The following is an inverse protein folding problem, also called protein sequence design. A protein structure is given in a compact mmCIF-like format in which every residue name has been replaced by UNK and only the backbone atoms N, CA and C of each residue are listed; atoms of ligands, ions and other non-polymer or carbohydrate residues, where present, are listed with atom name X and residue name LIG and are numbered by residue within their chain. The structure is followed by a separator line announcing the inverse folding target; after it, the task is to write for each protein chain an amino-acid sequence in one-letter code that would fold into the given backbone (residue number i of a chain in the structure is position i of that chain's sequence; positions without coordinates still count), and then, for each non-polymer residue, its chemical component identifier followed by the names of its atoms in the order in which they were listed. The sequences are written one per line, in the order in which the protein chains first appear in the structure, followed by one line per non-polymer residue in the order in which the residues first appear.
data_IF_330246637491
#
_entry.id   IF_330246637491
#
_cell.length_a   1.000
_cell.length_b   1.000
_cell.length_c   1.000
_cell.angle_alpha   90.00
_cell.angle_beta   90.00
_cell.angle_gamma   90.00
#
_symmetry.space_group_name_H-M   'P 1'
#
loop_
_entity.id
_entity.type
_entity.pdbx_description
1 polymer ?
#
# COMPACT_ATOMS: atom_id res chain seq x y z
N UNK A 1 16.64 -9.13 -8.90
CA UNK A 1 15.69 -8.74 -8.68
C UNK A 1 15.33 -7.43 -9.21
N UNK A 2 14.85 -6.73 -10.16
CA UNK A 2 14.59 -5.36 -10.78
C UNK A 2 13.38 -4.63 -9.62
N UNK A 3 12.93 -3.10 -9.45
CA UNK A 3 12.43 -2.44 -8.93
C UNK A 3 10.85 -3.48 -9.39
N UNK A 4 10.88 -3.13 -10.96
CA UNK A 4 9.31 -3.98 -11.30
C UNK A 4 8.76 -4.91 -10.90
N UNK A 5 9.80 -6.04 -10.90
CA UNK A 5 10.06 -6.94 -10.59
C UNK A 5 9.18 -7.11 -8.96
N UNK A 6 9.77 -6.69 -8.35
CA UNK A 6 9.66 -6.77 -6.91
C UNK A 6 8.13 -6.24 -6.85
N UNK A 7 7.88 -4.88 -7.29
CA UNK A 7 6.83 -4.31 -7.57
C UNK A 7 5.47 -5.66 -8.11
N UNK A 8 5.65 -6.44 -8.81
CA UNK A 8 5.05 -7.58 -9.45
C UNK A 8 4.65 -8.63 -8.54
N UNK A 9 5.75 -8.76 -7.63
CA UNK A 9 5.57 -9.92 -7.06
C UNK A 9 4.50 -9.16 -5.18
N UNK A 10 4.91 -8.22 -4.95
CA UNK A 10 3.88 -7.65 -4.37
C UNK A 10 2.04 -7.63 -4.50
N UNK A 11 2.00 -7.38 -5.94
CA UNK A 11 0.92 -8.03 -6.01
C UNK A 11 -0.03 -9.29 -6.29
N UNK A 12 1.30 -10.20 -6.35
CA UNK A 12 0.98 -11.52 -6.30
C UNK A 12 0.60 -11.91 -4.85
N UNK A 13 1.12 -11.61 -3.71
CA UNK A 13 1.55 -11.38 -2.08
C UNK A 13 0.07 -11.13 -1.97
N UNK A 14 -0.37 -9.95 -2.85
CA UNK A 14 -1.55 -9.15 -2.06
C UNK A 14 -1.51 -8.22 -0.57
N UNK A 15 -1.10 -9.23 0.45
CA UNK A 15 -1.31 -8.69 1.61
C UNK A 15 -0.05 -8.50 2.14
N UNK A 16 0.06 -7.09 2.58
CA UNK A 16 1.46 -6.67 2.95
C UNK A 16 1.45 -6.35 4.47
N UNK A 17 2.33 -6.15 4.90
CA UNK A 17 2.52 -5.35 6.52
C UNK A 17 2.80 -3.83 5.65
N UNK A 18 1.93 -2.83 6.48
CA UNK A 18 2.13 -1.80 5.79
C UNK A 18 2.21 -1.09 7.31
N UNK A 19 3.69 -0.08 7.27
CA UNK A 19 3.78 0.95 8.26
C UNK A 19 3.36 2.60 7.52
N UNK A 20 3.23 3.32 9.20
CA UNK A 20 2.64 4.52 8.81
C UNK A 20 3.20 4.84 10.54
N UNK A 21 3.30 6.46 10.76
CA UNK A 21 3.41 7.19 12.16
C UNK A 21 2.40 8.05 12.28
N UNK A 22 2.05 7.44 13.26
CA UNK A 22 0.47 8.10 14.19
C UNK A 22 1.00 9.53 14.99
N UNK A 23 -0.05 10.48 15.07
CA UNK A 23 0.20 11.84 15.25
C UNK A 23 0.79 12.09 16.75
N UNK A 24 1.36 11.26 17.04
CA UNK A 24 2.21 11.21 18.85
C UNK A 24 3.75 10.88 18.36
N UNK A 25 3.77 10.14 16.80
CA UNK A 25 5.24 10.41 15.93
C UNK A 25 5.68 8.70 16.53
N UNK A 26 4.66 8.08 17.12
CA UNK A 26 4.32 6.68 17.15
C UNK A 26 4.61 5.29 16.18
N UNK A 27 5.44 4.58 15.72
CA UNK A 27 5.39 3.49 14.45
C UNK A 27 3.97 3.06 14.31
N UNK A 28 3.24 2.37 13.71
CA UNK A 28 1.80 1.44 13.33
C UNK A 28 2.18 0.85 12.83
N UNK A 29 1.61 -0.26 12.48
CA UNK A 29 1.39 -1.90 11.46
C UNK A 29 0.56 -2.52 11.53
N UNK A 30 -0.20 -2.59 9.88
CA UNK A 30 -1.67 -3.12 9.63
C UNK A 30 -0.95 -4.00 8.14
N UNK A 31 -1.79 -5.05 8.23
CA UNK A 31 -1.78 -5.73 6.77
C UNK A 31 -2.77 -5.04 6.04
N UNK A 32 -2.51 -4.72 5.02
CA UNK A 32 -2.84 -3.53 3.81
C UNK A 32 -3.18 -4.25 2.61
N UNK A 33 -4.45 -4.78 1.77
CA UNK A 33 -3.84 -5.13 0.41
C UNK A 33 -3.74 -4.44 -0.82
N UNK A 34 -2.95 -4.74 -1.64
CA UNK A 34 -2.20 -4.30 -2.85
C UNK A 34 -3.33 -4.63 -3.81
N UNK A 35 -3.99 -3.63 -4.21
CA UNK A 35 -4.79 -3.59 -5.09
C UNK A 35 -4.60 -3.71 -6.57
N UNK A 36 -3.45 -2.49 -6.64
CA UNK A 36 -3.33 -2.82 -8.52
C UNK A 36 -1.79 -2.13 -8.31
N UNK A 37 -0.97 -2.76 -9.75
CA UNK A 37 0.41 -1.95 -9.48
C UNK A 37 0.18 -1.63 -11.25
N UNK A 38 0.77 0.06 -11.58
CA UNK A 38 0.50 0.32 -12.81
C UNK A 38 1.55 1.39 -12.88
N UNK A 39 2.56 1.37 -13.76
CA UNK A 39 3.88 2.95 -14.17
C UNK A 39 4.32 2.75 -12.80
N UNK A 40 4.90 1.61 -12.24
CA UNK A 40 6.03 1.71 -11.36
C UNK A 40 5.39 1.99 -9.52
N UNK A 41 3.53 2.53 -9.41
CA UNK A 41 3.05 2.50 -8.25
C UNK A 41 1.92 1.41 -7.78
N UNK A 42 1.74 1.76 -6.92
CA UNK A 42 1.17 1.04 -6.09
C UNK A 42 -0.14 1.42 -5.48
N UNK A 43 -1.00 0.80 -5.75
CA UNK A 43 -2.69 1.36 -5.36
C UNK A 43 -2.82 0.52 -4.08
N UNK A 44 -3.74 1.15 -2.90
CA UNK A 44 -4.46 0.45 -1.69
C UNK A 44 -5.42 1.40 -1.67
N UNK A 45 -7.19 1.22 -1.28
CA UNK A 45 -7.89 1.57 -0.65
C UNK A 45 -7.98 1.75 1.07
N UNK A 46 -8.47 2.81 1.25
CA UNK A 46 -8.92 3.17 3.12
C UNK A 46 -10.15 3.77 2.66
N UNK A 47 -10.70 3.26 4.30
CA UNK A 47 -12.19 3.84 4.16
C UNK A 47 -11.76 5.20 5.35
N UNK A 48 -12.29 6.45 5.17
CA UNK A 48 -11.52 7.48 5.74
C UNK A 48 -12.01 7.91 6.93
N UNK A 49 -12.88 6.95 7.82
CA UNK A 49 -12.87 6.55 9.35
C UNK A 49 -11.44 5.63 10.11
N UNK A 50 -11.09 5.27 9.00
CA UNK A 50 -9.73 4.37 9.85
C UNK A 50 -8.66 5.01 10.33
N UNK A 51 -7.67 5.27 11.47
CA UNK A 51 -6.54 5.61 11.88
C UNK A 51 -5.58 6.04 10.89
N UNK A 52 -5.96 4.66 9.81
CA UNK A 52 -4.71 4.16 8.57
C UNK A 52 -4.67 5.58 7.47
N UNK A 53 -5.83 5.71 7.54
CA UNK A 53 -6.51 6.99 6.97
C UNK A 53 -5.88 8.43 7.63
N UNK A 54 -5.95 9.17 8.73
CA UNK A 54 -5.84 9.74 9.19
C UNK A 54 -4.34 10.00 9.13
N UNK A 55 -3.52 8.92 9.63
CA UNK A 55 -2.23 8.73 9.76
C UNK A 55 -1.32 9.41 8.59
N UNK A 56 -1.95 8.92 7.49
CA UNK A 56 -1.51 9.19 6.12
C UNK A 56 -1.74 10.94 5.40
N UNK A 57 -2.78 11.05 6.34
CA UNK A 57 -2.90 12.80 6.45
C UNK A 57 -2.09 13.27 6.81
N UNK A 58 -2.01 13.34 7.99
CA UNK A 58 -0.46 13.33 8.61
C UNK A 58 0.54 13.55 8.35
N UNK A 59 0.95 12.66 7.82
CA UNK A 59 2.52 12.32 7.36
C UNK A 59 2.29 11.19 6.43
N UNK A 60 2.51 11.28 5.13
CA UNK A 60 2.27 10.66 4.18
C UNK A 60 3.59 9.54 3.73
N UNK A 61 4.59 9.02 4.62
CA UNK A 61 5.95 8.75 4.37
C UNK A 61 5.28 7.22 5.22
N UNK A 62 5.48 6.00 4.19
CA UNK A 62 5.04 5.13 4.20
C UNK A 62 6.39 3.91 4.18
N UNK A 63 6.22 2.67 4.59
CA UNK A 63 7.18 1.86 4.55
C UNK A 63 6.55 0.24 4.26
N UNK A 64 6.13 -0.89 3.62
CA UNK A 64 5.28 -1.96 3.56
C UNK A 64 6.74 -3.18 3.40
N UNK A 65 6.65 -4.14 4.06
CA UNK A 65 6.94 -5.40 3.99
C UNK A 65 6.57 -6.22 3.74
N UNK A 66 6.87 -7.24 2.81
CA UNK A 66 6.31 -8.66 2.86
C UNK A 66 7.19 -9.90 2.63
N UNK A 67 6.58 -11.46 2.22
CA UNK A 67 7.86 -11.97 2.68
C UNK A 67 7.19 -13.01 1.30
N UNK A 68 7.76 -13.25 0.81
CA UNK A 68 7.89 -14.33 -0.41
C UNK A 68 7.45 -15.78 -0.20
N UNK A 69 6.97 -16.59 -0.42
CA UNK A 69 6.84 -18.30 -0.48
C UNK A 69 8.50 -19.09 -0.57
N UNK A 70 9.28 -18.17 -1.03
CA UNK A 70 10.88 -18.81 -0.66
C UNK A 70 11.69 -17.94 0.44
N UNK A 71 10.78 -17.35 1.78
CA UNK A 71 11.69 -16.55 2.43
C UNK A 71 12.19 -15.31 2.25
N UNK A 72 11.86 -14.81 0.85
CA UNK A 72 12.50 -13.81 0.72
C UNK A 72 11.55 -12.36 0.78
N UNK A 73 12.81 -11.65 1.38
CA UNK A 73 11.96 -10.20 2.06
C UNK A 73 11.52 -9.24 0.98
N UNK A 74 10.53 -8.24 0.51
CA UNK A 74 10.46 -7.28 -0.36
C UNK A 74 10.21 -6.51 0.62
N UNK A 75 11.06 -5.46 0.73
CA UNK A 75 10.98 -3.47 1.93
C UNK A 75 10.59 -2.45 0.29
N UNK A 76 9.80 -1.89 0.60
CA UNK A 76 9.34 -0.72 -0.52
C UNK A 76 8.68 0.40 0.66
N UNK A 77 9.32 1.86 0.79
CA UNK A 77 9.41 2.61 0.75
C UNK A 77 9.29 4.25 0.42
N UNK A 78 7.97 5.02 0.74
CA UNK A 78 7.65 5.97 0.06
C UNK A 78 6.75 6.86 0.48
N UNK A 79 6.06 7.41 -0.34
CA UNK A 79 5.28 8.51 0.24
C UNK A 79 4.02 7.90 -0.74
N UNK A 80 2.88 8.17 0.13
CA UNK A 80 1.42 8.08 -0.13
C UNK A 80 0.90 9.54 -0.44
N UNK A 81 0.07 9.42 -1.73
CA UNK A 81 -0.38 10.10 -2.32
C UNK A 81 -2.09 9.78 -2.38
N UNK A 82 -3.13 10.87 -2.18
CA UNK A 82 -4.33 10.53 -2.40
C UNK A 82 -4.53 10.83 -3.77
N UNK A 83 -5.54 10.16 -4.30
CA UNK A 83 -5.75 10.47 -5.82
C UNK A 83 -6.79 10.93 -5.88
N UNK A 84 -7.37 12.09 -7.05
CA UNK A 84 -8.18 12.48 -7.52
C UNK A 84 -9.10 11.82 -8.40
N UNK A 85 -10.70 11.82 -8.71
CA UNK A 85 -11.53 11.23 -9.56
C UNK A 85 -11.64 9.50 -8.62
N UNK A 86 -11.69 10.10 -7.03
CA UNK A 86 -11.80 8.70 -6.49
C UNK A 86 -12.86 7.74 -7.30
N UNK A 87 -13.50 7.63 -7.54
CA UNK A 87 -14.99 7.13 -8.23
C UNK A 87 -14.61 5.96 -8.95
N UNK A 88 -13.48 6.58 -10.43
CA UNK A 88 -13.02 5.90 -11.62
C UNK A 88 -11.37 4.77 -10.51
N UNK A 89 -11.26 5.57 -9.67
CA UNK A 89 -10.08 4.92 -8.86
C UNK A 89 -10.50 3.68 -8.30
N UNK A 90 -11.65 3.82 -8.03
CA UNK A 90 -12.86 2.82 -6.56
C UNK A 90 -12.48 1.85 -7.86
N UNK A 91 -14.11 2.19 -8.85
CA UNK A 91 -14.63 1.14 -9.45
C UNK A 91 -13.23 0.37 -10.40
N UNK A 92 -12.43 0.72 -11.01
CA UNK A 92 -11.14 0.11 -11.49
C UNK A 92 -10.14 -0.41 -10.52
N UNK A 93 -10.15 -0.89 -9.23
CA UNK A 93 -9.35 -1.36 -8.36
C UNK A 93 -10.49 -2.69 -7.98
N UNK A 94 -11.90 -2.42 -7.92
CA UNK A 94 -12.61 -3.29 -7.58
C UNK A 94 -12.80 -4.27 -9.28
N UNK A 95 -12.76 -3.78 -9.63
CA UNK A 95 -12.82 -5.10 -11.52
C UNK A 95 -11.80 -5.96 -11.65
N UNK A 96 -10.17 -5.19 -10.97
CA UNK A 96 -9.09 -5.93 -10.90
C UNK A 96 -9.09 -6.96 -9.54
N UNK A 97 -10.21 -6.95 -8.55
CA UNK A 97 -10.35 -7.54 -7.73
C UNK A 97 -11.94 -7.66 -7.09
N UNK A 98 -12.47 -9.10 -8.27
CA UNK A 98 -14.16 -9.33 -8.09
C UNK A 98 -13.75 -10.10 -6.65
#
# INVERSE_FOLDING_TARGET
MNAQECLHILREIKDVSFATVDEKGFPQVRIIDVMLIENNKLYFCSARGKDFYKQLKINNHVALCAMTKNYQMIRYSGKAQRLDNQKYWIDRIFKENP
#
